data_IF_435933983950
#
_entry.id   IF_435933983950
#
_cell.length_a   1.000
_cell.length_b   1.000
_cell.length_c   1.000
_cell.angle_alpha   90.00
_cell.angle_beta   90.00
_cell.angle_gamma   90.00
#
_symmetry.space_group_name_H-M   'P 1'
#
loop_
_entity.id
_entity.type
_entity.pdbx_description
1 polymer ?
#
# COMPACT_ATOMS: atom_id res chain seq x y z
N UNK A 1 -7.41 -0.01 -40.12
CA UNK A 1 -8.81 -0.32 -39.38
C UNK A 1 -7.95 -1.76 -38.47
N UNK A 2 -7.04 -1.70 -37.58
CA UNK A 2 -6.12 -2.55 -37.34
C UNK A 2 -7.26 -3.18 -36.06
N UNK A 3 -7.41 -4.47 -36.36
CA UNK A 3 -8.31 -5.21 -35.13
C UNK A 3 -7.39 -5.03 -33.69
N UNK A 4 -8.33 -4.48 -32.78
CA UNK A 4 -8.00 -4.06 -31.46
C UNK A 4 -8.74 -5.33 -30.68
N UNK A 5 -7.85 -6.49 -31.29
CA UNK A 5 -8.24 -7.61 -30.58
C UNK A 5 -7.43 -7.67 -29.02
N UNK A 6 -7.51 -6.58 -28.55
CA UNK A 6 -7.20 -6.57 -27.10
C UNK A 6 -7.41 -8.14 -26.56
N UNK A 7 -6.83 -9.11 -26.25
CA UNK A 7 -6.74 -9.78 -25.55
C UNK A 7 -7.01 -10.00 -24.33
N UNK A 8 -8.19 -10.05 -24.08
CA UNK A 8 -8.80 -9.87 -22.73
C UNK A 8 -8.27 -10.65 -21.82
N UNK A 9 -7.09 -9.97 -21.11
CA UNK A 9 -6.56 -11.07 -19.86
C UNK A 9 -7.45 -12.09 -19.12
N UNK A 10 -7.03 -12.97 -18.80
CA UNK A 10 -7.31 -13.64 -18.17
C UNK A 10 -7.59 -13.38 -16.92
N UNK A 11 -8.71 -13.69 -16.18
CA UNK A 11 -8.88 -13.78 -14.82
C UNK A 11 -7.94 -13.31 -13.85
N UNK A 12 -7.40 -14.56 -13.92
CA UNK A 12 -6.09 -14.49 -13.00
C UNK A 12 -5.13 -13.48 -13.57
N UNK A 13 -4.59 -12.93 -14.44
CA UNK A 13 -3.74 -11.88 -15.34
C UNK A 13 -4.22 -10.57 -14.75
N UNK A 14 -5.21 -10.58 -15.02
CA UNK A 14 -6.12 -8.84 -14.16
C UNK A 14 -5.81 -8.88 -12.49
N UNK A 15 -5.94 -9.96 -11.80
CA UNK A 15 -5.89 -10.21 -10.20
C UNK A 15 -4.43 -9.82 -10.32
N UNK A 16 -3.26 -10.90 -10.87
CA UNK A 16 -1.54 -10.41 -10.80
C UNK A 16 -1.39 -8.92 -10.87
N UNK A 17 -2.11 -8.57 -11.36
CA UNK A 17 -1.51 -7.04 -12.47
C UNK A 17 -1.74 -6.14 -11.04
N UNK A 18 -3.42 -6.06 -10.84
CA UNK A 18 -3.71 -5.05 -9.53
C UNK A 18 -2.49 -5.69 -8.42
N UNK A 19 -2.86 -6.70 -7.54
CA UNK A 19 -1.75 -7.26 -6.75
C UNK A 19 -0.12 -6.98 -7.17
N UNK A 20 0.38 -6.57 -8.32
CA UNK A 20 0.97 -5.83 -8.67
C UNK A 20 1.19 -4.51 -8.01
N UNK A 21 0.37 -3.83 -8.08
CA UNK A 21 -0.04 -2.27 -8.46
C UNK A 21 0.21 -2.34 -6.63
N UNK A 22 -0.51 -2.97 -5.85
CA UNK A 22 -0.59 -2.75 -4.67
C UNK A 22 0.57 -3.07 -3.68
N UNK A 23 1.28 -4.02 -4.40
CA UNK A 23 2.54 -4.03 -3.61
C UNK A 23 3.45 -2.96 -3.69
N UNK A 24 3.79 -2.54 -4.75
CA UNK A 24 4.16 -0.74 -4.72
C UNK A 24 3.74 -0.01 -4.21
N UNK A 25 1.97 0.19 -3.71
CA UNK A 25 1.90 0.96 -3.08
C UNK A 25 2.23 0.91 -1.23
N UNK A 26 2.03 -0.74 -1.21
CA UNK A 26 2.68 -1.07 0.24
C UNK A 26 3.99 -0.11 0.57
N UNK A 27 5.12 -0.63 -0.59
CA UNK A 27 6.18 -0.19 -0.29
C UNK A 27 6.53 1.54 -0.22
N UNK A 28 5.44 1.99 -0.62
CA UNK A 28 5.59 3.27 -0.29
C UNK A 28 4.81 3.79 0.93
N UNK A 29 3.52 3.29 1.57
CA UNK A 29 3.02 3.24 2.76
C UNK A 29 4.31 3.15 4.22
N UNK A 30 5.24 2.16 3.39
CA UNK A 30 6.07 1.39 4.74
C UNK A 30 7.30 2.67 4.53
N UNK A 31 7.55 3.57 3.51
CA UNK A 31 8.34 4.42 3.55
C UNK A 31 8.07 6.00 3.89
N UNK A 32 6.37 5.56 3.49
CA UNK A 32 6.02 7.39 4.18
C UNK A 32 5.97 6.72 5.97
N UNK A 33 5.63 5.70 6.61
CA UNK A 33 5.77 5.34 8.23
C UNK A 33 7.00 5.75 8.63
N UNK A 34 8.18 5.54 7.77
CA UNK A 34 9.89 5.86 8.38
C UNK A 34 9.98 7.16 7.90
N UNK A 35 9.22 7.86 6.92
CA UNK A 35 9.48 9.67 6.87
C UNK A 35 8.37 10.34 8.05
N UNK A 36 6.73 10.05 8.41
CA UNK A 36 6.56 10.52 9.07
C UNK A 36 6.93 10.06 10.58
N UNK A 37 7.65 8.81 10.73
CA UNK A 37 7.98 8.75 11.80
C UNK A 37 9.09 9.82 12.37
N UNK A 38 9.86 10.04 11.72
CA UNK A 38 10.89 11.59 11.32
C UNK A 38 10.53 12.37 11.92
N UNK A 39 9.28 12.60 11.06
CA UNK A 39 9.21 14.26 11.25
C UNK A 39 8.25 14.43 12.92
N UNK A 40 7.63 13.31 13.55
CA UNK A 40 7.01 13.48 14.52
C UNK A 40 8.03 13.00 15.59
N UNK A 41 9.00 12.74 15.62
CA UNK A 41 10.50 12.83 16.32
C UNK A 41 10.61 14.33 16.55
N UNK A 42 10.82 14.91 15.24
CA UNK A 42 11.37 16.18 15.20
C UNK A 42 10.76 17.13 15.74
N UNK A 43 9.45 17.39 15.41
CA UNK A 43 8.27 18.06 16.96
C UNK A 43 8.06 17.45 18.14
N UNK A 44 7.84 16.27 18.55
CA UNK A 44 8.07 15.68 19.58
C UNK A 44 9.58 16.08 20.54
N UNK A 45 10.78 15.63 19.95
CA UNK A 45 12.08 15.59 20.72
C UNK A 45 12.62 16.55 20.56
N UNK A 46 12.93 17.15 18.90
CA UNK A 46 13.69 17.95 18.07
C UNK A 46 13.84 19.10 19.17
N UNK A 47 14.82 20.00 18.34
CA UNK A 47 15.06 21.44 19.00
C UNK A 47 13.83 22.62 18.59
N UNK A 48 13.70 22.30 18.14
CA UNK A 48 12.07 22.73 17.73
C UNK A 48 11.26 22.26 17.56
N UNK A 49 10.62 22.07 19.37
CA UNK A 49 8.99 21.39 19.30
C UNK A 49 7.72 21.91 18.92
N UNK A 50 7.01 21.58 18.54
CA UNK A 50 6.07 21.97 18.17
C UNK A 50 4.67 20.90 18.35
N UNK A 51 3.95 20.87 19.51
CA UNK A 51 2.93 19.73 20.19
C UNK A 51 1.87 19.74 19.17
N UNK A 52 1.19 20.83 18.91
CA UNK A 52 0.37 20.38 17.68
C UNK A 52 0.90 20.19 16.61
N UNK A 53 2.18 20.13 16.04
CA UNK A 53 2.26 19.80 14.57
C UNK A 53 2.84 18.31 15.18
N UNK A 54 3.15 17.60 15.88
CA UNK A 54 3.34 16.52 16.71
C UNK A 54 2.46 15.71 16.35
N UNK A 55 1.53 15.98 17.26
CA UNK A 55 -0.43 15.63 17.08
C UNK A 55 -0.49 15.41 15.76
N UNK A 56 -0.44 16.26 14.84
CA UNK A 56 -1.37 16.03 13.26
C UNK A 56 -0.09 15.18 12.48
N UNK A 57 1.06 15.15 12.95
CA UNK A 57 2.02 14.18 12.17
C UNK A 57 1.46 13.14 12.72
N UNK A 58 1.33 12.66 13.90
CA UNK A 58 1.16 11.41 14.40
C UNK A 58 -0.38 10.72 14.28
N UNK A 59 -1.31 11.59 13.90
CA UNK A 59 -2.33 11.28 13.43
C UNK A 59 -2.43 10.77 11.70
N UNK A 60 -1.00 11.52 11.25
CA UNK A 60 -1.18 11.23 9.73
C UNK A 60 -0.15 9.50 9.81
N UNK A 61 0.49 9.52 10.46
CA UNK A 61 1.31 7.80 11.14
C UNK A 61 0.57 7.01 11.03
N UNK A 62 -0.48 7.03 11.92
CA UNK A 62 -1.38 6.22 12.13
C UNK A 62 -1.98 5.92 11.27
N UNK A 63 -2.69 6.73 10.50
CA UNK A 63 -3.20 6.14 9.34
C UNK A 63 -2.58 5.51 8.12
N UNK A 64 -1.40 5.98 7.94
CA UNK A 64 -0.46 5.71 7.21
C UNK A 64 -0.03 3.76 7.54
N UNK A 65 -0.08 3.71 8.98
CA UNK A 65 0.52 2.06 9.11
C UNK A 65 -0.94 1.43 9.16
N UNK A 66 -2.41 1.62 9.27
CA UNK A 66 -3.40 1.35 9.34
C UNK A 66 -3.28 0.86 7.74
N UNK A 67 -3.00 1.55 6.81
CA UNK A 67 -3.16 1.42 5.56
C UNK A 67 -2.01 0.72 5.21
N UNK A 68 -0.74 0.80 5.80
CA UNK A 68 -0.16 -0.63 5.59
C UNK A 68 -0.60 -1.83 5.64
N UNK A 69 -0.91 -2.38 6.85
CA UNK A 69 -1.56 -3.17 7.54
C UNK A 69 -2.77 -3.96 6.41
N UNK A 70 -3.38 -2.80 6.00
CA UNK A 70 -4.75 -2.99 4.93
C UNK A 70 -4.09 -3.96 3.67
N UNK A 71 -3.23 -2.84 2.91
CA UNK A 71 -2.35 -3.60 2.01
C UNK A 71 -2.07 -4.70 2.13
N UNK A 72 -1.42 -4.97 3.20
CA UNK A 72 -0.93 -6.21 3.31
C UNK A 72 -1.97 -7.96 3.11
N UNK A 73 -2.86 -7.46 4.13
CA UNK A 73 -4.17 -8.36 4.25
C UNK A 73 -4.65 -8.72 2.94
N UNK A 74 -4.87 -7.20 2.06
CA UNK A 74 -5.80 -7.11 0.54
C UNK A 74 -4.37 -7.91 0.07
N UNK A 75 -3.71 -7.72 -0.42
CA UNK A 75 -2.41 -8.55 -1.13
C UNK A 75 -2.48 -9.84 -0.83
N UNK A 76 -2.12 -10.65 0.21
CA UNK A 76 -2.38 -11.88 1.01
C UNK A 76 -3.63 -12.55 0.19
N UNK A 77 -4.96 -11.86 0.98
CA UNK A 77 -6.13 -12.24 0.37
C UNK A 77 -6.26 -12.98 -1.57
N UNK A 78 -5.80 -11.27 -2.65
CA UNK A 78 -5.71 -11.39 -3.54
C UNK A 78 -4.78 -12.39 -4.36
N UNK A 79 -3.44 -12.95 -3.67
CA UNK A 79 -2.88 -13.96 -4.06
C UNK A 79 -3.07 -15.32 -4.12
N UNK A 80 -4.24 -15.38 -2.67
CA UNK A 80 -4.84 -16.83 -2.65
C UNK A 80 -5.66 -17.06 -3.58
N UNK A 81 -6.35 -15.81 -3.99
CA UNK A 81 -7.62 -16.25 -5.19
C UNK A 81 -6.98 -16.29 -6.29
N UNK A 82 -5.65 -15.64 -6.64
CA UNK A 82 -5.38 -15.67 -7.97
C UNK A 82 -4.93 -17.09 -7.89
N UNK A 83 -3.98 -17.95 -6.82
CA UNK A 83 -3.51 -19.45 -7.05
C UNK A 83 -4.91 -20.18 -7.00
N UNK A 84 -5.57 -19.69 -6.36
CA UNK A 84 -7.41 -20.80 -6.57
C UNK A 84 -7.65 -21.16 -8.24
N UNK A 85 -7.68 -19.82 -8.35
CA UNK A 85 -7.76 -19.98 -10.33
C UNK A 85 -7.22 -20.40 -10.74
N UNK A 86 -5.99 -20.74 -10.48
CA UNK A 86 -5.12 -21.40 -11.59
C UNK A 86 -4.96 -22.77 -11.37
N UNK A 87 -5.20 -22.84 -9.85
CA UNK A 87 -5.60 -24.64 -9.89
C UNK A 87 -6.80 -25.10 -10.19
N UNK A 88 -7.78 -24.44 -10.30
CA UNK A 88 -9.85 -24.67 -11.09
C UNK A 88 -9.74 -24.60 -12.30
N UNK A 89 -8.40 -23.89 -13.38
CA UNK A 89 -8.75 -23.79 -14.49
C UNK A 89 -7.88 -25.26 -15.42
#
# INVERSE_FOLDING_TARGET
MSDNTEERKSPTEHVRDVTSQLKEMRHYAQSNVETLSAHWLAFDQGEYKHPEFAERVNDLLTKQGQLLDELDKNIQDMEIEANRIDNEA
#
